data_IF_411709545400
#
_entry.id   IF_411709545400
#
_cell.length_a   1.000
_cell.length_b   1.000
_cell.length_c   1.000
_cell.angle_alpha   90.00
_cell.angle_beta   90.00
_cell.angle_gamma   90.00
#
_symmetry.space_group_name_H-M   'P 1'
#
loop_
_entity.id
_entity.type
_entity.pdbx_description
1 polymer ?
#
# COMPACT_ATOMS: atom_id res chain seq x y z
N UNK A 1 4.52 -24.08 -34.55
CA UNK A 1 5.50 -24.05 -34.68
C UNK A 1 6.19 -23.08 -32.97
N UNK A 2 7.32 -24.14 -32.42
CA UNK A 2 8.03 -23.04 -31.38
C UNK A 2 8.09 -21.65 -31.64
N UNK A 3 8.55 -21.39 -32.99
CA UNK A 3 8.94 -20.33 -33.46
C UNK A 3 7.88 -19.21 -33.36
N UNK A 4 6.92 -19.82 -33.71
CA UNK A 4 5.25 -19.42 -34.19
C UNK A 4 4.92 -18.86 -32.32
N UNK A 5 4.95 -19.71 -31.14
CA UNK A 5 4.58 -19.27 -29.80
C UNK A 5 5.91 -18.40 -29.22
N UNK A 6 7.09 -18.21 -29.79
CA UNK A 6 7.96 -17.35 -29.38
C UNK A 6 7.67 -15.80 -29.59
N UNK A 7 7.23 -15.65 -31.05
CA UNK A 7 6.83 -14.27 -31.70
C UNK A 7 5.00 -13.89 -31.09
N UNK A 8 4.41 -14.66 -30.48
CA UNK A 8 3.63 -14.49 -30.45
C UNK A 8 3.71 -13.93 -29.00
N UNK A 9 4.55 -14.53 -28.20
CA UNK A 9 4.78 -14.65 -26.45
C UNK A 9 5.13 -12.91 -26.46
N UNK A 10 6.35 -12.80 -27.42
CA UNK A 10 7.15 -11.61 -27.56
C UNK A 10 6.29 -10.43 -28.13
N UNK A 11 5.47 -10.40 -28.61
CA UNK A 11 4.58 -9.54 -29.07
C UNK A 11 3.27 -8.99 -27.85
N UNK A 12 3.03 -9.62 -27.46
CA UNK A 12 2.37 -9.88 -26.29
C UNK A 12 2.93 -9.03 -25.12
N UNK A 13 4.36 -9.53 -24.62
CA UNK A 13 5.48 -9.02 -24.11
C UNK A 13 5.73 -7.54 -24.02
N UNK A 14 6.25 -7.02 -25.42
CA UNK A 14 6.01 -5.86 -25.75
C UNK A 14 4.95 -4.83 -25.59
N UNK A 15 3.86 -5.27 -26.23
CA UNK A 15 2.43 -4.53 -26.05
C UNK A 15 2.26 -3.92 -24.57
N UNK A 16 2.38 -5.02 -23.45
CA UNK A 16 2.46 -5.15 -22.12
C UNK A 16 3.18 -4.09 -21.79
N UNK A 17 4.63 -3.92 -22.00
CA UNK A 17 5.80 -3.20 -21.63
C UNK A 17 5.41 -1.79 -21.90
N UNK A 18 5.10 -1.48 -23.02
CA UNK A 18 4.72 -0.09 -23.62
C UNK A 18 3.87 0.43 -22.72
N UNK A 19 2.47 -0.28 -22.35
CA UNK A 19 1.74 0.32 -22.09
C UNK A 19 1.63 -0.07 -20.08
N UNK A 20 1.74 -0.51 -19.75
CA UNK A 20 2.55 -0.27 -18.73
C UNK A 20 3.41 0.72 -18.48
N UNK A 21 4.77 0.72 -19.09
CA UNK A 21 5.81 1.93 -18.93
C UNK A 21 5.27 3.24 -19.10
N UNK A 22 4.55 3.49 -19.91
CA UNK A 22 3.30 4.39 -20.72
C UNK A 22 2.27 4.93 -18.86
N UNK A 23 2.09 4.18 -18.36
CA UNK A 23 1.27 4.67 -17.07
C UNK A 23 2.24 4.55 -15.98
N UNK A 24 3.16 3.90 -15.83
CA UNK A 24 4.20 4.35 -15.00
C UNK A 24 4.67 5.54 -15.39
N UNK A 25 5.12 6.29 -16.03
CA UNK A 25 5.90 7.64 -16.89
C UNK A 25 4.74 8.40 -15.93
N UNK A 26 3.30 8.46 -16.53
CA UNK A 26 2.56 9.54 -15.87
C UNK A 26 2.09 9.57 -14.37
N UNK A 27 2.43 8.25 -13.94
CA UNK A 27 2.03 8.28 -12.30
C UNK A 27 3.22 9.22 -11.86
N UNK A 28 4.64 8.75 -12.28
CA UNK A 28 5.81 9.08 -12.01
C UNK A 28 5.63 10.77 -11.96
N UNK A 29 5.15 11.32 -13.43
CA UNK A 29 5.46 12.89 -13.09
C UNK A 29 3.60 12.98 -12.37
N UNK A 30 2.85 12.25 -12.07
CA UNK A 30 1.95 13.02 -11.13
C UNK A 30 2.23 12.88 -9.88
N UNK A 31 2.84 11.65 -9.02
CA UNK A 31 3.53 12.21 -8.11
C UNK A 31 4.44 13.12 -7.72
N UNK A 32 5.37 13.40 -8.93
CA UNK A 32 6.53 14.54 -8.53
C UNK A 32 5.76 15.77 -8.44
N UNK A 33 5.04 15.85 -9.26
CA UNK A 33 3.93 17.10 -9.13
C UNK A 33 3.15 17.05 -7.31
N UNK A 34 2.79 16.42 -7.22
CA UNK A 34 1.99 16.12 -6.31
C UNK A 34 2.96 16.33 -4.99
N UNK A 35 4.44 15.36 -5.08
CA UNK A 35 5.06 16.29 -3.62
C UNK A 35 5.71 17.50 -4.12
N UNK A 36 6.32 17.97 -4.82
CA UNK A 36 7.12 19.33 -5.52
C UNK A 36 6.05 20.64 -5.46
N UNK A 37 4.71 20.42 -5.49
CA UNK A 37 3.88 21.48 -5.65
C UNK A 37 3.22 21.49 -3.58
N UNK A 38 2.87 22.51 -4.13
CA UNK A 38 1.73 22.63 -2.27
C UNK A 38 1.56 24.04 -1.88
N UNK A 39 0.78 24.78 -0.92
CA UNK A 39 0.84 25.84 -0.15
C UNK A 39 1.64 25.98 0.92
N UNK A 40 2.27 27.20 0.08
CA UNK A 40 3.22 27.93 1.60
C UNK A 40 2.65 29.48 2.04
N UNK A 41 2.29 29.66 2.89
CA UNK A 41 1.83 30.75 3.25
C UNK A 41 0.71 31.62 2.19
N UNK A 42 -0.03 30.50 2.17
CA UNK A 42 -1.06 30.87 1.39
C UNK A 42 -1.21 30.91 -0.10
N UNK A 43 -0.16 30.89 -0.73
CA UNK A 43 0.25 30.84 -1.89
C UNK A 43 0.75 29.55 -2.84
N UNK A 44 0.22 28.86 -3.77
CA UNK A 44 0.78 27.79 -4.23
C UNK A 44 2.08 28.30 -5.13
N UNK A 45 2.99 27.08 -4.67
CA UNK A 45 3.94 27.41 -4.63
C UNK A 45 5.08 26.01 -4.98
N UNK A 46 6.51 26.24 -5.73
CA UNK A 46 7.51 24.92 -5.83
C UNK A 46 8.55 24.65 -4.25
N UNK A 47 8.04 23.72 -4.21
CA UNK A 47 8.78 23.27 -2.55
C UNK A 47 10.21 23.19 -2.77
N UNK A 48 10.76 22.78 -3.73
CA UNK A 48 12.21 22.30 -4.17
C UNK A 48 12.84 21.56 -3.03
N UNK A 49 12.14 20.68 -2.64
CA UNK A 49 12.07 19.47 -1.92
C UNK A 49 12.61 19.86 -0.57
N UNK A 50 12.24 21.33 0.02
CA UNK A 50 12.07 21.58 1.45
C UNK A 50 10.73 21.88 1.72
N UNK A 51 10.97 21.49 2.89
CA UNK A 51 9.20 21.61 3.36
C UNK A 51 7.81 20.78 2.78
N UNK A 52 8.30 19.68 2.73
CA UNK A 52 7.80 18.50 2.14
C UNK A 52 6.23 18.40 3.12
N UNK A 53 6.80 19.07 4.31
CA UNK A 53 4.99 19.13 5.01
C UNK A 53 4.15 19.84 4.28
N UNK A 54 4.40 20.75 3.40
CA UNK A 54 3.68 22.01 2.81
C UNK A 54 3.20 21.44 1.43
N UNK A 55 3.46 20.05 1.22
CA UNK A 55 3.28 19.33 -0.24
C UNK A 55 1.42 19.02 -0.31
N UNK A 56 1.11 19.06 -1.85
CA UNK A 56 -0.41 19.08 -1.86
C UNK A 56 -0.09 17.13 -1.25
N UNK A 57 0.68 16.58 -1.60
CA UNK A 57 0.97 15.04 -1.23
C UNK A 57 0.85 15.03 0.25
N UNK A 58 0.85 15.36 1.18
CA UNK A 58 1.15 15.65 2.64
C UNK A 58 -0.33 15.87 2.97
N UNK A 59 -0.86 16.83 2.66
CA UNK A 59 -2.66 17.52 2.44
C UNK A 59 -3.40 16.08 2.01
N UNK A 60 -2.93 15.58 0.78
CA UNK A 60 -4.20 14.12 0.78
C UNK A 60 -3.70 13.62 1.80
N UNK A 61 -2.41 12.61 1.79
CA UNK A 61 -1.83 11.46 2.95
C UNK A 61 -2.72 11.85 4.27
N UNK A 62 -2.99 13.02 4.86
CA UNK A 62 -2.57 13.52 6.34
C UNK A 62 -4.37 13.26 6.34
N UNK A 63 -5.25 13.56 5.08
CA UNK A 63 -6.36 13.16 5.60
C UNK A 63 -7.40 11.47 5.64
N UNK A 64 -6.42 10.87 4.96
CA UNK A 64 -6.86 9.81 5.09
C UNK A 64 -5.82 8.99 6.43
N UNK A 65 -4.54 9.28 7.11
CA UNK A 65 -4.13 9.04 7.80
C UNK A 65 -4.17 8.43 9.05
N UNK A 66 -5.84 8.72 9.33
CA UNK A 66 -6.74 8.27 10.76
C UNK A 66 -7.02 7.35 10.82
N UNK A 67 -7.20 6.85 8.83
CA UNK A 67 -7.58 5.57 9.18
C UNK A 67 -6.63 4.34 9.39
N UNK A 68 -5.38 4.82 9.36
CA UNK A 68 -4.22 3.81 9.54
C UNK A 68 -3.78 3.72 10.90
N UNK A 69 -4.11 4.59 11.73
CA UNK A 69 -3.93 4.41 13.51
C UNK A 69 -4.01 3.52 13.81
N UNK A 70 -5.08 2.27 13.72
CA UNK A 70 -4.76 0.86 14.20
C UNK A 70 -3.87 -0.17 13.49
N UNK A 71 -3.34 0.26 12.76
CA UNK A 71 -2.03 -0.39 11.73
C UNK A 71 -0.68 0.26 12.62
N UNK A 72 -0.87 1.37 13.20
CA UNK A 72 0.77 1.78 13.81
C UNK A 72 1.28 2.82 12.94
N UNK A 73 1.41 2.69 11.95
CA UNK A 73 1.87 3.87 10.84
C UNK A 73 0.51 4.73 9.74
N UNK A 74 0.77 5.64 10.96
CA UNK A 74 -0.76 6.97 10.68
C UNK A 74 0.23 8.55 10.11
N UNK A 75 1.22 8.28 10.08
CA UNK A 75 2.07 9.60 9.40
C UNK A 75 1.88 9.47 7.76
N UNK A 76 1.81 10.63 7.65
CA UNK A 76 1.50 11.27 6.34
C UNK A 76 2.42 10.71 5.29
N UNK A 77 3.71 10.52 5.45
CA UNK A 77 5.11 9.79 4.73
C UNK A 77 4.59 8.22 4.32
N UNK A 78 4.40 7.58 5.09
CA UNK A 78 3.46 6.25 5.12
C UNK A 78 3.08 6.32 4.48
N UNK A 79 1.36 6.64 4.05
CA UNK A 79 0.67 6.87 3.26
C UNK A 79 0.77 7.40 1.81
N UNK A 80 1.74 8.43 1.67
CA UNK A 80 2.01 9.04 0.58
C UNK A 80 2.79 7.73 0.14
N UNK A 81 4.43 7.25 0.62
CA UNK A 81 4.85 6.27 0.24
C UNK A 81 3.57 5.26 -0.26
N UNK A 82 2.79 4.41 0.52
CA UNK A 82 1.34 3.36 0.08
C UNK A 82 1.00 3.71 -1.32
N UNK A 83 0.50 5.11 -1.57
CA UNK A 83 -0.21 5.60 -2.85
C UNK A 83 0.79 5.55 -3.58
N UNK A 84 2.10 6.32 -3.48
CA UNK A 84 3.45 5.79 -4.85
C UNK A 84 3.38 4.42 -5.07
N UNK A 85 3.14 3.26 -3.85
CA UNK A 85 3.37 1.87 -3.98
C UNK A 85 2.18 1.34 -4.87
N UNK A 86 1.27 2.02 -5.20
CA UNK A 86 -0.31 1.40 -5.88
C UNK A 86 0.52 1.75 -7.69
N UNK A 87 1.63 2.72 -7.89
CA UNK A 87 2.32 2.32 -8.94
C UNK A 87 3.35 1.57 -9.58
N UNK A 88 3.93 1.65 -8.57
CA UNK A 88 5.56 1.01 -8.11
C UNK A 88 5.71 0.39 -7.09
N UNK A 89 5.38 -0.76 -6.83
CA UNK A 89 5.43 -1.16 -5.29
C UNK A 89 7.07 -1.17 -4.72
N UNK A 90 7.95 -1.83 -5.51
CA UNK A 90 9.36 -2.00 -5.19
C UNK A 90 10.03 -0.27 -4.90
N UNK A 91 9.06 0.88 -4.99
CA UNK A 91 9.31 2.07 -5.02
C UNK A 91 8.97 2.70 -3.96
N UNK A 92 8.26 1.72 -2.68
CA UNK A 92 7.59 2.59 -1.73
C UNK A 92 8.92 2.80 -0.40
N UNK A 93 10.00 2.47 -0.49
CA UNK A 93 10.95 2.31 0.65
C UNK A 93 11.90 3.82 -0.14
N UNK A 94 11.60 4.10 -1.10
CA UNK A 94 12.56 5.09 -1.77
C UNK A 94 11.67 6.07 -1.65
N UNK A 95 10.41 6.40 -2.31
CA UNK A 95 9.12 7.38 -1.57
C UNK A 95 9.34 7.88 -0.16
N UNK A 96 9.11 6.61 0.66
CA UNK A 96 9.47 7.33 2.19
C UNK A 96 10.05 7.78 2.71
N UNK A 97 11.87 7.55 1.93
CA UNK A 97 13.04 8.57 2.34
C UNK A 97 13.34 9.52 1.53
N UNK A 98 12.16 10.14 0.27
CA UNK A 98 11.94 11.42 -0.55
C UNK A 98 11.03 12.19 0.40
N UNK A 99 10.30 11.47 0.68
CA UNK A 99 9.25 12.33 2.13
C UNK A 99 9.70 12.71 3.30
N UNK A 100 10.85 11.99 3.39
CA UNK A 100 11.67 12.38 5.36
C UNK A 100 12.17 13.77 4.91
N UNK A 101 11.95 14.67 5.84
CA UNK A 101 12.55 15.56 5.88
C UNK A 101 14.11 15.76 6.35
N UNK A 102 15.29 16.81 6.14
CA UNK A 102 16.52 16.45 6.28
C UNK A 102 17.07 15.78 7.28
N UNK A 103 16.21 16.11 8.58
CA UNK A 103 16.55 15.93 10.01
C UNK A 103 15.48 14.49 10.61
N UNK A 104 14.58 14.05 9.68
CA UNK A 104 13.87 12.77 9.78
C UNK A 104 14.25 11.22 9.69
N UNK A 105 14.15 10.26 9.87
CA UNK A 105 14.64 8.93 9.64
C UNK A 105 13.37 8.06 9.71
N UNK A 106 13.34 7.66 9.60
CA UNK A 106 13.04 5.90 9.06
C UNK A 106 12.11 5.96 10.17
N UNK A 107 12.85 5.18 10.90
CA UNK A 107 12.69 5.53 12.89
C UNK A 107 11.68 6.48 13.44
N UNK A 108 11.81 7.61 12.98
CA UNK A 108 11.36 8.88 13.51
C UNK A 108 9.32 8.68 12.81
N UNK A 109 9.14 8.12 11.90
CA UNK A 109 8.01 7.61 11.15
C UNK A 109 7.11 6.28 11.61
N UNK A 110 8.30 5.14 11.87
CA UNK A 110 8.08 3.67 12.19
C UNK A 110 9.00 3.53 13.23
N UNK A 111 8.24 4.08 14.61
CA UNK A 111 9.10 3.95 16.05
C UNK A 111 9.41 2.71 16.36
N UNK A 112 8.35 1.87 16.24
CA UNK A 112 8.10 0.14 16.44
C UNK A 112 8.49 -0.61 15.25
N UNK A 113 9.07 -1.67 15.67
CA UNK A 113 9.44 -2.68 14.86
C UNK A 113 7.47 -3.51 14.43
N UNK A 114 6.95 -3.07 15.22
CA UNK A 114 5.81 -4.05 15.12
C UNK A 114 4.85 -3.23 13.98
N UNK A 115 5.17 -1.75 13.91
CA UNK A 115 4.71 -0.70 13.06
C UNK A 115 5.33 -1.02 11.28
N UNK A 116 6.89 -0.91 11.59
CA UNK A 116 7.48 -1.26 10.22
C UNK A 116 6.97 -2.90 9.70
N UNK A 117 6.63 -3.86 10.23
CA UNK A 117 6.24 -5.06 9.61
C UNK A 117 4.62 -4.56 9.32
N UNK A 118 3.87 -4.13 10.42
CA UNK A 118 2.36 -3.75 9.55
C UNK A 118 2.68 -3.24 8.52
N UNK A 119 3.36 -1.82 7.89
CA UNK A 119 3.91 -1.50 7.10
C UNK A 119 3.99 -1.89 5.92
N UNK A 120 5.19 -2.97 5.99
CA UNK A 120 4.89 -3.90 5.28
C UNK A 120 4.22 -5.20 4.64
N UNK A 121 3.58 -5.14 5.82
CA UNK A 121 2.43 -6.64 5.06
C UNK A 121 1.31 -5.54 4.88
N UNK A 122 0.83 -4.45 5.12
CA UNK A 122 -0.01 -3.90 4.03
C UNK A 122 0.30 -3.91 2.79
N UNK A 123 1.36 -2.81 2.21
CA UNK A 123 1.88 -2.93 1.60
C UNK A 123 2.21 -3.85 0.38
N UNK A 124 2.47 -4.65 0.70
CA UNK A 124 2.63 -6.29 0.12
C UNK A 124 1.34 -7.07 -0.33
N UNK A 125 0.10 -6.73 0.71
CA UNK A 125 -1.41 -7.47 0.10
C UNK A 125 -2.11 -6.74 -0.14
N UNK A 126 -1.94 -5.28 -0.31
CA UNK A 126 -2.59 -4.13 -0.71
C UNK A 126 -2.96 -4.59 -2.05
N UNK A 127 -3.91 -3.29 -2.90
CA UNK A 127 -4.11 -3.24 -4.02
C UNK A 127 -3.24 -3.82 -5.10
N UNK A 128 -2.99 -4.41 -6.15
CA UNK A 128 -1.86 -4.61 -7.20
C UNK A 128 -1.78 -3.74 -7.89
N UNK A 129 -0.46 -3.08 -8.25
CA UNK A 129 -0.12 -2.14 -8.91
C UNK A 129 -1.09 -1.60 -10.20
N UNK A 130 -1.23 -0.64 -10.52
CA UNK A 130 -2.12 0.06 -11.90
C UNK A 130 -2.18 -0.38 -12.97
N UNK A 131 -1.19 -0.85 -13.50
CA UNK A 131 -0.57 -1.67 -14.82
C UNK A 131 -1.60 -3.60 -14.56
N UNK A 132 -1.28 -3.84 -13.32
CA UNK A 132 -2.50 -5.11 -13.15
C UNK A 132 -4.02 -5.09 -13.11
N UNK A 133 -4.01 -3.72 -12.17
CA UNK A 133 -5.77 -2.95 -12.08
C UNK A 133 -6.47 -3.11 -13.26
N UNK A 134 -5.35 -2.67 -14.49
CA UNK A 134 -6.12 -2.53 -15.98
C UNK A 134 -6.04 -3.55 -16.63
N UNK A 135 -5.26 -4.37 -16.20
CA UNK A 135 -5.41 -6.14 -16.99
C UNK A 135 -6.48 -6.61 -16.30
N UNK A 136 -6.91 -6.70 -15.22
CA UNK A 136 -7.72 -7.43 -14.09
C UNK A 136 -9.29 -6.79 -15.25
N UNK A 137 -9.54 -5.32 -15.23
CA UNK A 137 -10.23 -4.71 -15.42
C UNK A 137 -11.04 -5.10 -16.53
N UNK A 138 -10.07 -5.45 -17.95
CA UNK A 138 -10.07 -6.15 -19.16
C UNK A 138 -10.93 -7.40 -18.67
N UNK A 139 -10.23 -8.44 -17.73
CA UNK A 139 -10.62 -10.10 -18.04
C UNK A 139 -11.86 -10.35 -17.05
N UNK A 140 -12.27 -8.97 -16.38
CA UNK A 140 -13.43 -9.19 -15.75
C UNK A 140 -14.45 -8.56 -16.34
N UNK A 141 -15.39 -9.34 -16.81
CA UNK A 141 -16.96 -8.80 -17.33
C UNK A 141 -17.80 -7.89 -16.77
N UNK A 142 -17.70 -8.33 -15.39
CA UNK A 142 -18.47 -7.66 -14.37
C UNK A 142 -18.32 -6.38 -13.67
N UNK A 143 -18.57 -5.51 -13.94
CA UNK A 143 -17.80 -4.73 -13.15
C UNK A 143 -18.15 -4.54 -11.61
N UNK A 144 -19.40 -5.36 -11.13
CA UNK A 144 -18.86 -5.43 -9.54
C UNK A 144 -18.23 -6.39 -9.03
N UNK A 145 -17.65 -7.31 -9.77
CA UNK A 145 -16.77 -8.16 -9.20
C UNK A 145 -15.63 -7.68 -9.55
N UNK A 146 -15.29 -6.34 -10.25
CA UNK A 146 -14.23 -5.99 -10.21
C UNK A 146 -13.88 -5.42 -8.98
N UNK A 147 -15.01 -4.13 -8.59
CA UNK A 147 -14.56 -3.71 -7.57
C UNK A 147 -14.60 -4.37 -6.42
N UNK A 148 -15.76 -5.42 -6.27
CA UNK A 148 -16.00 -6.13 -4.85
C UNK A 148 -14.09 -7.15 -4.82
N UNK A 149 -13.11 -8.12 -5.49
CA UNK A 149 -12.17 -8.19 -5.95
C UNK A 149 -10.99 -7.36 -5.09
N UNK A 150 -10.94 -5.47 -6.12
CA UNK A 150 -10.70 -4.12 -4.84
C UNK A 150 -10.77 -4.36 -3.69
N UNK A 151 -11.95 -4.06 -3.42
CA UNK A 151 -12.23 -4.16 -2.10
C UNK A 151 -11.85 -4.92 -1.04
N UNK A 152 -12.29 -6.31 -1.77
CA UNK A 152 -11.68 -7.51 -0.87
C UNK A 152 -10.33 -7.49 -0.59
N UNK A 153 -9.54 -7.29 -1.76
CA UNK A 153 -8.06 -7.05 -1.12
C UNK A 153 -7.67 -6.62 -0.41
N UNK A 154 -8.31 -4.75 -0.38
CA UNK A 154 -7.56 -4.24 0.54
C UNK A 154 -8.43 -4.11 2.08
N UNK A 155 -9.35 -4.57 2.13
CA UNK A 155 -10.17 -5.29 3.45
C UNK A 155 -9.03 -5.82 4.04
N UNK A 156 -8.95 -7.20 3.67
CA UNK A 156 -8.00 -8.44 3.76
C UNK A 156 -6.64 -7.94 3.96
N UNK A 157 -5.68 -6.90 3.11
CA UNK A 157 -4.62 -6.63 3.55
C UNK A 157 -5.02 -5.59 5.03
N UNK A 158 -5.58 -4.76 5.37
CA UNK A 158 -5.87 -4.11 6.44
C UNK A 158 -6.22 -4.74 7.57
N UNK A 159 -6.78 -6.31 7.45
CA UNK A 159 -7.19 -7.12 8.55
C UNK A 159 -5.86 -7.67 8.59
N UNK A 160 -5.17 -8.24 7.96
CA UNK A 160 -4.09 -8.79 8.32
C UNK A 160 -2.89 -8.34 8.70
N UNK A 161 -2.30 -6.82 8.28
CA UNK A 161 -1.66 -5.61 8.67
C UNK A 161 -2.09 -5.22 10.47
N UNK A 162 -3.39 -5.60 10.85
CA UNK A 162 -4.00 -4.90 11.72
C UNK A 162 -3.59 -6.14 13.03
N UNK A 163 -3.93 -7.36 12.52
CA UNK A 163 -2.91 -8.45 12.98
C UNK A 163 -1.96 -8.55 13.33
N UNK A 164 -1.11 -8.27 12.89
CA UNK A 164 0.42 -8.07 12.81
C UNK A 164 1.27 -7.08 13.65
N UNK A 165 0.31 -5.90 13.44
CA UNK A 165 0.61 -4.75 14.35
C UNK A 165 0.60 -4.80 16.03
N UNK A 166 -0.81 -5.58 16.29
CA UNK A 166 -1.39 -5.56 17.44
C UNK A 166 -0.60 -6.93 17.91
N UNK A 167 -0.89 -7.93 17.57
CA UNK A 167 -0.30 -9.44 17.50
C UNK A 167 1.41 -9.01 18.92
N UNK A 168 2.27 -8.77 17.20
CA UNK A 168 3.78 -8.38 17.39
C UNK A 168 3.77 -7.52 18.12
N UNK A 169 3.10 -6.31 18.02
CA UNK A 169 3.41 -5.39 19.29
C UNK A 169 3.27 -5.84 20.75
N UNK A 170 2.32 -6.27 20.81
CA UNK A 170 2.13 -6.93 22.30
C UNK A 170 2.67 -7.91 22.94
N UNK A 171 3.24 -9.12 22.09
CA UNK A 171 4.54 -9.50 22.49
C UNK A 171 5.64 -9.38 22.44
N UNK A 172 5.86 -7.75 21.72
CA UNK A 172 7.23 -6.78 22.16
C UNK A 172 6.99 -6.26 23.80
N UNK A 173 5.50 -6.22 24.08
CA UNK A 173 5.79 -5.10 24.83
C UNK A 173 5.66 -3.31 24.03
N UNK A 174 5.59 -3.47 22.89
CA UNK A 174 5.52 -2.14 22.08
C UNK A 174 3.83 -1.58 22.21
N UNK A 175 2.84 -2.12 22.53
CA UNK A 175 1.35 -1.77 22.50
C UNK A 175 0.83 -2.28 23.60
N UNK A 176 0.03 -1.66 24.25
CA UNK A 176 -0.83 -2.24 24.98
C UNK A 176 -2.18 -2.57 24.76
N UNK A 177 -2.99 -3.41 25.64
CA UNK A 177 -4.42 -3.98 25.52
C UNK A 177 -5.44 -2.98 25.41
N UNK A 178 -5.75 -2.99 23.42
CA UNK A 178 -6.63 -1.67 23.15
C UNK A 178 -7.50 -2.25 22.86
N UNK A 179 -8.90 -1.75 22.65
CA UNK A 179 -10.24 -2.01 21.75
C UNK A 179 -9.65 -3.45 20.00
N UNK A 180 -8.65 -2.68 19.63
CA UNK A 180 -7.94 -2.96 18.36
C UNK A 180 -7.41 -3.91 18.64
N UNK A 181 -6.56 -5.05 19.58
CA UNK A 181 -6.02 -5.79 20.40
C UNK A 181 -6.98 -7.07 20.32
N UNK A 182 -8.09 -6.72 21.19
CA UNK A 182 -9.24 -7.64 21.46
C UNK A 182 -9.27 -8.27 20.04
N UNK A 183 -10.09 -7.17 19.07
CA UNK A 183 -10.78 -7.42 17.85
C UNK A 183 -9.91 -7.84 16.93
N UNK A 184 -8.56 -8.21 17.04
CA UNK A 184 -7.41 -8.70 16.35
C UNK A 184 -6.74 -10.36 17.05
N UNK A 185 -7.28 -10.47 17.92
CA UNK A 185 -7.83 -11.73 18.47
C UNK A 185 -8.93 -12.25 18.14
N UNK A 186 -10.09 -11.61 18.25
CA UNK A 186 -11.14 -12.17 17.57
C UNK A 186 -11.20 -13.11 15.92
N UNK A 187 -10.54 -12.06 15.36
CA UNK A 187 -10.06 -12.01 13.79
C UNK A 187 -8.89 -13.27 14.01
N UNK A 188 -8.33 -13.61 14.85
CA UNK A 188 -7.56 -15.02 14.55
C UNK A 188 -8.13 -16.31 14.71
N UNK A 189 -8.71 -16.28 15.88
CA UNK A 189 -9.76 -17.26 16.67
C UNK A 189 -10.75 -17.46 15.50
N UNK A 190 -11.07 -16.43 14.73
CA UNK A 190 -12.38 -16.99 13.61
C UNK A 190 -11.37 -17.69 12.10
N UNK A 191 -9.60 -17.41 12.28
CA UNK A 191 -9.51 -17.76 11.03
C UNK A 191 -9.26 -19.59 11.69
N UNK A 192 -8.33 -19.31 13.11
CA UNK A 192 -8.04 -21.09 13.28
C UNK A 192 -9.28 -21.78 13.49
N UNK A 193 -10.82 -21.30 13.59
CA UNK A 193 -12.28 -21.84 13.67
C UNK A 193 -12.20 -22.27 12.25
N UNK A 194 -11.87 -21.07 11.14
CA UNK A 194 -12.31 -21.78 9.62
C UNK A 194 -10.91 -23.00 9.50
N UNK A 195 -10.08 -23.09 9.67
CA UNK A 195 -8.56 -23.91 9.88
C UNK A 195 -9.21 -25.43 9.97
N UNK A 196 -9.48 -25.25 11.27
CA UNK A 196 -9.43 -26.34 12.12
C UNK A 196 -11.10 -26.81 11.91
N UNK A 197 -12.26 -26.41 10.93
CA UNK A 197 -13.47 -26.61 11.13
C UNK A 197 -13.42 -27.65 9.51
N UNK A 198 -12.39 -27.50 8.23
CA UNK A 198 -11.65 -27.63 7.15
C UNK A 198 -11.28 -29.05 7.36
N UNK A 199 -11.64 -29.94 7.85
CA UNK A 199 -11.68 -31.61 8.08
C UNK A 199 -11.37 -31.81 6.40
N UNK A 200 -10.19 -32.51 6.29
CA UNK A 200 -10.15 -33.03 4.75
C UNK A 200 -11.40 -33.96 4.37
N UNK A 201 -12.16 -34.07 3.61
CA UNK A 201 -13.31 -34.73 2.72
C UNK A 201 -11.92 -36.05 2.48
N UNK A 202 -12.08 -37.04 2.97
CA UNK A 202 -11.64 -38.27 2.88
C UNK A 202 -11.91 -38.60 1.28
N UNK A 203 -10.44 -38.68 0.73
CA UNK A 203 -11.23 -39.47 -0.83
C UNK A 203 -10.82 -40.59 -0.81
#
# INVERSE_FOLDING_TARGET
>A
SLSTICSHLFQRIKAFLIKAGTVLVVACIIIWLLSNFGVANGKFTYLNGENQNNSLMCYFSASISNLFYPLGFNNWQCIGATFSGIFAKENIVSSLNVFLNSNETIKSVLPTYSSAISFLVFNLLNSPCVASIIAMKKELVSKKLFIFALLYQNIFAYIVSLIFYQLIGFFLGEVQLNVFTIVSIFFVGIIINILLKKKPSKI
#
